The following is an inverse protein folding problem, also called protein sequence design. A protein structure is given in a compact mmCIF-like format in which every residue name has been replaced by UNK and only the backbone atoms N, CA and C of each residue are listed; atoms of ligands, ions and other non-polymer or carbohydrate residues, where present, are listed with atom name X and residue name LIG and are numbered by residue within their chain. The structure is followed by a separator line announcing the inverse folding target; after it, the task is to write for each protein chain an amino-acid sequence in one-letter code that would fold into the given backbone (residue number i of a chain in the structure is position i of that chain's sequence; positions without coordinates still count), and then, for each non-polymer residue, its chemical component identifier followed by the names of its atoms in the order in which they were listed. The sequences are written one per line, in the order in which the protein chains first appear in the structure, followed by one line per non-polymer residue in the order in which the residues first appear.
data_IF_302843348689
#
_entry.id   IF_302843348689
#
_cell.length_a   1.000
_cell.length_b   1.000
_cell.length_c   1.000
_cell.angle_alpha   90.00
_cell.angle_beta   90.00
_cell.angle_gamma   90.00
#
_symmetry.space_group_name_H-M   'P 1'
#
loop_
_entity.id
_entity.type
_entity.pdbx_description
1 polymer ?
#
# COMPACT_ATOMS: atom_id res chain seq x y z
N UNK A 1 -5.54 -63.16 -10.41
CA UNK A 1 -6.54 -61.81 -10.08
C UNK A 1 -5.71 -61.85 -8.33
N UNK A 2 -4.94 -61.50 -8.03
CA UNK A 2 -4.66 -60.75 -6.69
C UNK A 2 -4.09 -58.98 -6.26
N UNK A 3 -4.32 -58.64 -7.39
CA UNK A 3 -4.35 -57.18 -7.01
C UNK A 3 -5.24 -55.64 -7.03
N UNK A 4 -6.54 -56.55 -7.14
CA UNK A 4 -7.57 -55.93 -6.59
C UNK A 4 -7.92 -55.38 -5.59
N UNK A 5 -7.43 -55.98 -4.43
CA UNK A 5 -7.67 -55.65 -3.11
C UNK A 5 -7.22 -55.08 -2.01
N UNK A 6 -5.73 -54.74 -2.38
CA UNK A 6 -5.28 -53.34 -1.97
C UNK A 6 -5.41 -52.35 -2.44
N UNK A 7 -6.11 -51.89 -3.18
CA UNK A 7 -6.69 -50.49 -3.68
C UNK A 7 -8.04 -49.74 -2.61
N UNK A 8 -8.56 -51.07 -2.36
CA UNK A 8 -10.20 -50.69 -1.93
C UNK A 8 -9.39 -50.61 -0.13
N UNK A 9 -8.66 -51.52 0.30
CA UNK A 9 -8.44 -50.87 1.72
C UNK A 9 -7.63 -49.57 1.85
N UNK A 10 -6.75 -48.61 0.94
CA UNK A 10 -6.43 -47.72 1.01
C UNK A 10 -7.26 -47.17 0.39
N UNK A 11 -8.42 -46.70 -0.18
CA UNK A 11 -9.32 -45.50 -0.40
C UNK A 11 -10.03 -45.21 0.85
N UNK A 12 -10.49 -46.30 1.78
CA UNK A 12 -11.24 -46.72 2.61
C UNK A 12 -10.84 -45.97 4.19
N UNK A 13 -9.41 -46.17 4.11
CA UNK A 13 -8.78 -45.30 5.24
C UNK A 13 -8.47 -44.13 4.91
N UNK A 14 -8.45 -43.12 3.79
CA UNK A 14 -8.71 -41.75 3.71
C UNK A 14 -9.89 -41.03 3.18
N UNK A 15 -11.11 -41.86 3.59
CA UNK A 15 -12.37 -41.19 3.40
C UNK A 15 -12.77 -41.31 5.06
N UNK A 16 -11.92 -42.00 5.85
CA UNK A 16 -12.38 -41.99 7.50
C UNK A 16 -11.86 -40.66 7.86
N UNK A 17 -10.37 -39.90 7.53
CA UNK A 17 -9.95 -38.81 8.46
C UNK A 17 -10.78 -37.58 8.30
N UNK A 18 -11.67 -37.67 7.16
CA UNK A 18 -12.35 -36.26 7.40
C UNK A 18 -13.98 -36.46 7.87
N UNK A 19 -14.13 -37.37 8.69
CA UNK A 19 -15.47 -37.02 9.38
C UNK A 19 -15.39 -36.93 10.73
N UNK A 20 -14.10 -36.42 11.30
CA UNK A 20 -14.26 -35.97 12.77
C UNK A 20 -14.82 -34.75 12.86
N UNK A 21 -15.53 -33.97 12.09
CA UNK A 21 -16.04 -32.82 12.58
C UNK A 21 -17.15 -33.32 13.44
N UNK A 22 -17.17 -33.21 14.99
CA UNK A 22 -18.20 -33.19 15.79
C UNK A 22 -18.59 -31.75 15.77
N UNK A 23 -20.01 -31.95 15.95
CA UNK A 23 -20.52 -30.61 16.00
C UNK A 23 -20.47 -30.23 17.48
N UNK A 24 -20.00 -29.03 17.98
CA UNK A 24 -19.79 -28.63 19.42
C UNK A 24 -20.45 -27.33 19.09
N UNK A 25 -21.28 -27.61 19.82
CA UNK A 25 -22.33 -25.94 19.78
C UNK A 25 -21.55 -24.86 20.56
N UNK A 26 -21.34 -23.74 20.26
CA UNK A 26 -21.65 -22.69 20.44
C UNK A 26 -20.79 -21.74 21.29
N UNK A 27 -19.47 -22.26 21.74
CA UNK A 27 -18.68 -21.42 22.04
C UNK A 27 -17.60 -21.30 20.36
N UNK A 28 -17.17 -19.69 20.57
CA UNK A 28 -16.32 -19.37 19.33
C UNK A 28 -15.12 -20.07 19.61
N UNK A 29 -14.49 -21.30 19.11
CA UNK A 29 -13.14 -21.67 19.11
C UNK A 29 -12.42 -20.12 19.51
N UNK A 30 -12.14 -19.77 20.86
CA UNK A 30 -10.65 -19.01 21.10
C UNK A 30 -9.59 -19.46 20.64
N UNK A 31 -9.68 -19.32 19.53
CA UNK A 31 -8.04 -19.60 18.43
C UNK A 31 -7.18 -18.88 19.69
N UNK A 32 -5.88 -19.71 19.85
CA UNK A 32 -5.02 -18.61 20.57
C UNK A 32 -4.39 -17.11 19.83
N UNK A 33 -5.31 -16.53 20.40
CA UNK A 33 -5.06 -14.78 19.61
C UNK A 33 -3.61 -14.92 19.55
N UNK A 34 -2.43 -15.19 20.52
CA UNK A 34 -1.09 -14.82 20.32
C UNK A 34 -0.72 -14.97 18.76
N UNK A 35 -1.02 -16.69 18.41
CA UNK A 35 -0.95 -16.71 17.01
C UNK A 35 -1.44 -16.43 15.93
N UNK A 36 -2.78 -15.93 16.08
CA UNK A 36 -3.54 -14.98 14.87
C UNK A 36 -3.55 -13.82 14.62
N UNK A 37 -2.37 -12.91 16.09
CA UNK A 37 -2.08 -11.54 15.67
C UNK A 37 -0.90 -11.54 14.83
N UNK A 38 -0.02 -12.45 15.49
CA UNK A 38 1.63 -11.91 14.96
C UNK A 38 1.18 -11.91 13.14
N UNK A 39 1.65 -11.04 12.67
CA UNK A 39 1.80 -10.45 11.26
C UNK A 39 1.78 -9.12 11.23
N UNK A 40 1.66 -8.77 9.79
CA UNK A 40 1.20 -6.98 9.50
C UNK A 40 0.06 -6.82 8.87
N UNK A 41 -0.70 -5.45 9.94
CA UNK A 41 -1.11 -5.44 9.94
C UNK A 41 -2.01 -3.72 9.44
N UNK A 42 -2.80 -3.47 8.50
CA UNK A 42 -3.07 -2.08 8.20
C UNK A 42 -3.97 -1.46 8.84
N UNK A 43 -4.22 -0.39 9.80
CA UNK A 43 -5.26 0.10 10.38
C UNK A 43 -6.16 0.59 8.98
N UNK A 44 -7.65 0.20 9.24
CA UNK A 44 -8.85 0.74 8.44
C UNK A 44 -9.13 1.85 8.74
N UNK A 45 -10.04 1.45 9.83
CA UNK A 45 -11.26 1.86 10.35
C UNK A 45 -10.71 2.35 11.94
N UNK A 46 -10.89 3.52 12.61
CA UNK A 46 -10.69 3.95 14.02
C UNK A 46 -11.81 4.83 14.21
N UNK A 47 -13.05 4.47 15.03
CA UNK A 47 -14.19 5.83 15.69
C UNK A 47 -13.62 5.96 16.85
N UNK A 48 -12.25 5.87 17.47
CA UNK A 48 -12.16 7.16 18.32
C UNK A 48 -11.40 7.85 18.50
N UNK A 49 -10.86 8.90 17.40
CA UNK A 49 -10.27 9.35 16.96
C UNK A 49 -10.78 9.82 15.60
N UNK A 50 -10.66 11.67 15.40
CA UNK A 50 -10.83 12.69 14.39
C UNK A 50 -10.30 11.71 13.38
N UNK A 51 -10.89 11.15 12.50
CA UNK A 51 -10.15 10.70 11.34
C UNK A 51 -10.29 11.35 10.00
N UNK A 52 -10.60 12.46 9.85
CA UNK A 52 -10.16 13.64 9.11
C UNK A 52 -8.52 13.59 9.07
N UNK A 53 -7.93 13.76 10.15
CA UNK A 53 -6.87 13.80 10.24
C UNK A 53 -6.22 12.61 9.80
N UNK A 54 -5.98 12.39 8.42
CA UNK A 54 -4.81 12.09 7.71
C UNK A 54 -3.85 11.38 7.99
N UNK A 55 -3.97 10.30 8.46
CA UNK A 55 -3.14 9.13 9.03
C UNK A 55 -3.32 7.53 8.24
N UNK A 56 -2.35 7.28 8.45
CA UNK A 56 -2.13 5.45 8.13
C UNK A 56 -1.25 4.64 9.11
N UNK A 57 -1.75 3.88 9.50
CA UNK A 57 -0.46 2.93 10.49
C UNK A 57 -0.61 1.27 9.73
N UNK A 58 0.80 1.27 10.01
CA UNK A 58 0.55 -0.31 9.51
C UNK A 58 1.62 -1.10 10.76
N UNK A 59 0.86 -1.67 11.63
CA UNK A 59 1.31 -2.88 13.62
C UNK A 59 1.99 -4.37 12.44
N UNK A 60 3.10 -4.16 12.95
CA UNK A 60 3.75 -5.47 12.91
C UNK A 60 3.95 -5.86 14.43
N UNK A 61 3.69 -7.48 14.54
CA UNK A 61 3.61 -7.85 15.96
C UNK A 61 4.22 -9.23 15.16
N UNK A 62 5.39 -9.96 15.99
CA UNK A 62 6.35 -10.42 16.12
C UNK A 62 6.26 -12.09 16.78
N UNK A 63 6.66 -12.98 16.77
CA UNK A 63 6.24 -13.71 17.46
C UNK A 63 7.10 -13.98 18.92
N UNK A 64 7.90 -13.01 18.63
CA UNK A 64 8.91 -13.06 20.15
C UNK A 64 8.56 -11.67 20.84
N UNK A 65 7.03 -11.37 20.75
CA UNK A 65 6.41 -10.54 21.38
C UNK A 65 6.93 -8.90 21.41
N UNK A 66 7.40 -8.44 19.99
CA UNK A 66 7.82 -7.13 19.49
C UNK A 66 6.76 -6.82 18.90
N UNK A 67 6.50 -5.70 18.76
CA UNK A 67 5.61 -4.59 18.10
C UNK A 67 6.41 -3.49 17.23
N UNK A 68 6.23 -3.11 16.46
CA UNK A 68 6.18 -1.81 15.27
C UNK A 68 5.35 -1.97 14.38
N UNK A 69 5.34 -0.24 14.84
CA UNK A 69 3.94 0.80 13.76
C UNK A 69 4.51 1.65 13.26
N UNK A 70 4.94 1.32 12.11
CA UNK A 70 5.21 3.00 10.86
C UNK A 70 3.87 3.71 10.60
N UNK A 71 4.18 4.64 11.09
CA UNK A 71 2.89 5.62 11.03
C UNK A 71 3.01 6.48 10.12
N UNK A 72 2.06 6.70 9.22
CA UNK A 72 1.81 7.54 7.66
C UNK A 72 1.11 8.78 7.61
N UNK A 73 1.33 10.02 7.18
CA UNK A 73 0.78 10.97 7.15
C UNK A 73 0.66 11.71 5.84
N UNK A 74 -0.57 12.15 5.62
CA UNK A 74 -1.23 12.41 4.31
C UNK A 74 -0.97 14.01 4.55
N UNK A 75 0.00 15.14 4.31
CA UNK A 75 -0.26 16.30 4.13
C UNK A 75 -0.70 17.09 2.93
N UNK A 76 -0.96 16.32 2.26
CA UNK A 76 -1.57 16.52 0.81
C UNK A 76 -2.85 17.02 0.77
N UNK A 77 -3.82 16.37 1.49
CA UNK A 77 -4.78 16.22 1.00
C UNK A 77 -6.11 15.08 0.52
N UNK A 78 -4.66 14.73 -0.89
CA UNK A 78 -5.18 13.51 -1.81
C UNK A 78 -5.21 12.38 -1.68
N UNK A 79 -4.94 11.92 0.10
CA UNK A 79 -4.72 10.24 0.34
C UNK A 79 -3.43 9.88 0.13
N UNK A 80 -2.42 10.72 -0.55
CA UNK A 80 -0.81 10.47 -0.07
C UNK A 80 -0.69 10.41 1.57
N UNK A 81 -0.45 9.32 1.61
CA UNK A 81 0.25 8.40 3.06
C UNK A 81 1.75 8.26 2.92
N UNK A 82 2.68 9.28 3.35
CA UNK A 82 4.04 9.28 3.41
C UNK A 82 4.72 8.89 4.94
N UNK A 83 5.44 7.80 4.61
CA UNK A 83 5.74 7.57 5.60
C UNK A 83 6.39 8.52 6.72
N UNK A 84 6.00 9.13 8.34
CA UNK A 84 6.44 9.76 9.02
C UNK A 84 7.33 8.89 10.16
N UNK A 85 7.34 7.94 10.82
CA UNK A 85 7.81 7.68 12.17
C UNK A 85 7.71 6.48 12.12
N UNK A 86 8.67 5.67 13.12
CA UNK A 86 8.28 4.13 13.21
C UNK A 86 8.47 4.53 14.85
N UNK A 87 7.13 3.84 15.57
CA UNK A 87 7.18 3.49 16.88
C UNK A 87 7.60 2.05 17.30
N UNK A 88 8.52 1.65 18.20
CA UNK A 88 8.77 0.36 18.72
C UNK A 88 8.76 -0.20 20.10
N UNK A 89 8.00 -1.36 20.43
CA UNK A 89 7.36 -1.35 22.10
C UNK A 89 7.89 -3.50 21.68
N UNK A 90 6.84 -3.74 22.89
CA UNK A 90 6.65 -4.99 23.06
C UNK A 90 4.96 -5.29 23.36
N UNK A 91 4.37 -6.65 23.38
CA UNK A 91 3.12 -7.18 23.46
C UNK A 91 2.95 -8.26 23.92
N UNK A 92 1.84 -8.43 24.64
CA UNK A 92 1.50 -9.76 25.50
C UNK A 92 0.08 -9.56 24.98
N UNK A 93 -0.36 -11.26 25.55
CA UNK A 93 -2.44 -11.74 26.02
C UNK A 93 -2.08 -12.22 26.77
N UNK A 94 -3.67 -11.68 27.15
CA UNK A 94 -3.88 -11.89 28.68
C UNK A 94 -5.43 -12.26 28.16
N UNK A 95 -5.81 -13.53 27.99
CA UNK A 95 -6.82 -13.79 27.54
C UNK A 95 -7.39 -13.13 26.03
N UNK A 96 -8.57 -12.36 26.13
CA UNK A 96 -8.96 -11.29 24.83
C UNK A 96 -8.51 -10.37 24.50
N UNK A 97 -7.30 -10.11 25.64
CA UNK A 97 -6.68 -8.35 25.94
C UNK A 97 -5.49 -8.72 25.24
N UNK A 98 -5.11 -7.71 24.14
CA UNK A 98 -3.61 -7.37 23.98
C UNK A 98 -3.39 -5.74 24.90
N UNK A 99 -1.99 -6.07 25.20
CA UNK A 99 -0.95 -5.27 25.79
C UNK A 99 -0.01 -4.67 25.11
N UNK A 100 -0.09 -3.34 24.72
CA UNK A 100 1.52 -2.97 23.95
C UNK A 100 2.34 -2.07 24.70
N UNK A 101 2.73 -2.13 24.85
CA UNK A 101 4.12 -0.57 25.68
C UNK A 101 5.05 0.07 24.48
N UNK A 102 4.14 0.91 23.94
CA UNK A 102 4.81 1.43 22.66
C UNK A 102 3.99 3.00 23.49
N UNK A 103 6.07 3.54 23.69
CA UNK A 103 5.38 5.40 23.62
C UNK A 103 5.11 5.85 22.97
N UNK A 104 4.09 6.88 22.67
CA UNK A 104 3.39 7.58 21.90
C UNK A 104 2.37 7.26 20.92
N UNK A 105 2.35 5.61 21.18
CA UNK A 105 1.08 5.73 20.68
C UNK A 105 -0.53 6.38 20.63
N UNK A 106 -1.04 7.08 19.57
CA UNK A 106 -1.87 7.55 19.61
C UNK A 106 -3.46 6.36 19.79
N UNK A 107 -3.34 5.47 20.04
CA UNK A 107 -4.21 4.29 20.26
C UNK A 107 -3.76 4.21 22.21
N UNK A 108 -4.44 5.25 22.88
CA UNK A 108 -4.32 5.43 24.31
C UNK A 108 -3.40 4.54 25.27
N UNK A 109 -4.12 4.12 26.16
CA UNK A 109 -3.54 3.34 26.96
C UNK A 109 -3.39 1.58 26.21
N UNK A 110 -2.72 1.61 25.69
CA UNK A 110 -1.63 -0.10 25.25
C UNK A 110 -3.00 -1.16 25.57
N UNK A 111 -4.05 -1.01 25.52
CA UNK A 111 -5.07 -2.09 25.84
C UNK A 111 -6.16 -2.03 24.75
N UNK A 112 -5.68 -3.19 24.19
CA UNK A 112 -7.14 -3.57 23.10
C UNK A 112 -8.00 -4.89 23.25
N UNK A 113 -8.97 -4.58 23.84
CA UNK A 113 -10.09 -6.14 23.67
C UNK A 113 -10.40 -6.42 22.15
N UNK A 114 -9.78 -8.23 21.97
CA UNK A 114 -10.05 -8.47 20.72
C UNK A 114 -11.71 -8.87 20.86
N UNK A 115 -12.32 -8.02 19.97
CA UNK A 115 -14.13 -8.40 19.36
C UNK A 115 -14.46 -9.78 18.48
N UNK A 116 -12.99 -9.54 17.64
CA UNK A 116 -13.21 -10.80 16.35
C UNK A 116 -12.37 -10.57 15.74
N UNK A 117 -12.06 -12.33 15.51
CA UNK A 117 -10.25 -12.37 14.98
C UNK A 117 -11.13 -12.71 13.64
N UNK A 118 -10.63 -12.81 12.33
CA UNK A 118 -10.39 -13.62 11.21
C UNK A 118 -8.94 -14.05 10.61
N UNK A 119 -8.90 -14.29 9.17
CA UNK A 119 -7.84 -14.73 9.04
C UNK A 119 -7.12 -13.27 8.05
N UNK A 120 -7.45 -12.71 7.52
CA UNK A 120 -7.67 -11.10 6.88
C UNK A 120 -7.84 -10.14 7.79
N UNK A 121 -8.69 -9.99 8.73
CA UNK A 121 -9.36 -8.68 9.70
C UNK A 121 -9.29 -9.46 11.01
N UNK A 122 -9.09 -7.80 11.85
CA UNK A 122 -8.61 -8.25 13.32
C UNK A 122 -9.80 -6.77 13.43
N UNK A 123 -10.58 -7.52 14.61
CA UNK A 123 -11.54 -6.22 15.23
C UNK A 123 -11.22 -5.91 16.66
N UNK A 124 -11.23 -4.71 17.12
CA UNK A 124 -10.93 -4.45 18.37
C UNK A 124 -11.59 -3.16 19.27
N UNK A 125 -11.93 -3.18 20.36
CA UNK A 125 -11.90 -1.98 21.19
C UNK A 125 -11.39 -1.75 22.14
N UNK A 126 -10.88 -0.25 22.13
CA UNK A 126 -9.34 0.21 23.38
C UNK A 126 -10.56 -0.14 24.74
N UNK A 127 -9.59 -0.27 25.34
CA UNK A 127 -10.30 -1.10 26.74
C UNK A 127 -10.57 0.69 27.61
N UNK A 128 -11.90 0.76 28.03
CA UNK A 128 -12.12 1.67 28.83
C UNK A 128 -12.95 3.02 27.76
N UNK A 129 -13.02 2.87 26.22
CA UNK A 129 -13.66 3.20 25.64
C UNK A 129 -14.78 2.90 24.80
N UNK A 130 -16.07 3.15 25.75
CA UNK A 130 -17.33 2.14 25.28
C UNK A 130 -17.45 3.15 24.12
N UNK A 131 -18.21 2.02 22.79
CA UNK A 131 -18.06 2.53 21.92
C UNK A 131 -17.40 2.86 20.63
N UNK A 132 -16.00 2.87 21.13
CA UNK A 132 -14.82 2.86 20.47
C UNK A 132 -14.70 1.53 19.14
N UNK A 133 -13.73 1.76 18.45
CA UNK A 133 -13.67 0.26 17.56
C UNK A 133 -12.35 0.67 16.86
N UNK A 134 -11.66 -0.25 16.48
CA UNK A 134 -10.24 -0.37 15.58
C UNK A 134 -10.70 -1.70 14.77
N UNK A 135 -10.01 -1.23 13.33
CA UNK A 135 -10.42 -2.48 12.55
C UNK A 135 -9.04 -2.16 11.64
N UNK A 136 -8.18 -3.59 11.78
CA UNK A 136 -7.32 -3.86 11.46
C UNK A 136 -7.09 -5.06 10.04
N UNK A 137 -6.61 -5.12 8.98
CA UNK A 137 -6.80 -5.63 7.90
C UNK A 137 -5.09 -6.27 7.78
N UNK A 138 -4.86 -7.35 7.59
CA UNK A 138 -4.00 -8.20 6.76
C UNK A 138 -3.25 -7.42 5.78
N UNK A 139 -2.24 -6.52 6.61
CA UNK A 139 -1.26 -6.21 5.35
C UNK A 139 0.13 -6.62 4.69
N UNK A 140 0.28 -6.24 2.59
CA UNK A 140 0.51 -7.20 2.40
C UNK A 140 1.28 -6.10 1.50
N UNK A 141 2.99 -6.00 1.75
CA UNK A 141 3.23 -4.72 0.89
C UNK A 141 3.43 -4.99 -0.60
N UNK A 142 2.75 -3.95 -1.43
CA UNK A 142 3.29 -4.46 -3.07
C UNK A 142 4.33 -4.17 -3.67
N UNK A 143 4.72 -5.46 -4.09
CA UNK A 143 6.03 -5.63 -5.07
C UNK A 143 5.74 -5.52 -6.06
N UNK A 144 6.95 -5.21 -7.17
CA UNK A 144 7.20 -4.62 -8.22
C UNK A 144 5.87 -4.07 -9.09
N UNK A 145 5.11 -3.02 -8.05
CA UNK A 145 3.66 -2.36 -8.42
C UNK A 145 3.96 -0.73 -9.23
N UNK A 146 3.66 0.00 -10.08
CA UNK A 146 3.50 1.17 -10.06
C UNK A 146 3.05 2.25 -9.23
N UNK A 147 2.07 1.52 -8.43
CA UNK A 147 1.10 2.23 -7.29
C UNK A 147 2.01 2.66 -6.28
N UNK A 148 1.99 3.81 -6.13
CA UNK A 148 3.04 4.78 -4.91
C UNK A 148 3.47 5.72 -5.24
N UNK A 149 4.20 6.43 -3.94
CA UNK A 149 4.94 7.52 -4.20
C UNK A 149 6.17 7.68 -4.91
N UNK A 150 6.79 8.49 -5.94
CA UNK A 150 7.65 7.95 -6.88
C UNK A 150 8.24 9.59 -6.67
N UNK A 151 9.64 8.96 -6.88
CA UNK A 151 10.55 10.73 -6.79
C UNK A 151 11.75 10.28 -8.07
N UNK A 152 11.60 12.09 -8.39
CA UNK A 152 12.55 11.94 -9.74
C UNK A 152 13.76 11.58 -9.01
N UNK A 153 14.45 10.71 -10.21
CA UNK A 153 16.16 10.42 -9.81
C UNK A 153 16.77 11.14 -10.76
N UNK A 154 16.68 10.99 -11.73
CA UNK A 154 17.54 11.43 -13.12
C UNK A 154 16.40 11.13 -14.07
N UNK A 155 16.87 11.80 -15.43
CA UNK A 155 16.26 11.80 -16.66
C UNK A 155 17.59 11.68 -17.89
N UNK A 156 17.30 10.76 -18.95
CA UNK A 156 18.42 10.53 -19.63
C UNK A 156 17.96 10.43 -21.32
N UNK A 157 18.15 11.12 -22.24
CA UNK A 157 18.23 10.63 -23.65
C UNK A 157 18.08 11.93 -24.33
N UNK A 158 17.07 12.44 -25.41
CA UNK A 158 17.20 13.81 -26.22
C UNK A 158 15.93 14.09 -26.30
N UNK A 159 16.00 15.49 -26.57
CA UNK A 159 15.51 16.32 -26.95
C UNK A 159 15.73 17.17 -28.76
N UNK A 160 14.76 16.54 -29.57
CA UNK A 160 15.06 17.61 -30.76
C UNK A 160 13.73 18.48 -30.96
N UNK A 161 15.00 19.63 -31.20
CA UNK A 161 13.82 20.85 -32.03
C UNK A 161 13.41 20.82 -33.23
N UNK A 162 12.36 21.97 -32.88
CA UNK A 162 11.33 22.08 -34.53
C UNK A 162 12.58 22.16 -35.97
N UNK A 163 13.67 22.92 -35.51
CA UNK A 163 14.58 23.06 -36.79
C UNK A 163 15.64 21.57 -37.01
N UNK A 164 15.41 20.95 -35.83
CA UNK A 164 16.01 19.57 -36.40
C UNK A 164 17.14 19.20 -35.80
N UNK A 165 17.59 20.36 -34.95
CA UNK A 165 18.69 19.82 -33.76
C UNK A 165 18.25 19.40 -32.13
N UNK A 166 19.34 18.34 -32.24
CA UNK A 166 19.16 17.43 -31.06
C UNK A 166 20.17 17.72 -30.03
N UNK A 167 19.65 17.73 -29.04
CA UNK A 167 20.16 17.32 -27.98
C UNK A 167 20.30 16.95 -26.46
N UNK A 168 21.65 16.30 -26.02
CA UNK A 168 21.17 15.44 -24.69
C UNK A 168 20.73 16.01 -23.56
N UNK A 169 20.16 15.50 -23.29
CA UNK A 169 19.42 15.28 -21.80
C UNK A 169 19.93 14.67 -21.24
N UNK A 170 20.63 15.23 -19.91
CA UNK A 170 21.30 14.71 -18.54
C UNK A 170 20.98 14.81 -17.09
N UNK A 171 20.04 15.95 -17.48
CA UNK A 171 19.24 16.32 -15.99
C UNK A 171 17.95 16.83 -16.10
N UNK A 172 16.79 16.46 -15.34
CA UNK A 172 15.46 16.56 -15.70
C UNK A 172 15.35 17.96 -15.40
N UNK A 173 15.41 19.01 -16.10
CA UNK A 173 14.28 20.51 -15.70
C UNK A 173 13.24 20.42 -15.92
N UNK A 174 12.26 19.35 -15.78
CA UNK A 174 10.72 19.06 -15.67
C UNK A 174 10.41 19.39 -14.65
N UNK A 175 8.48 19.79 -14.73
CA UNK A 175 8.07 20.70 -13.97
C UNK A 175 7.65 20.11 -12.64
N UNK A 176 7.83 18.24 -12.82
CA UNK A 176 7.65 17.93 -11.73
C UNK A 176 8.68 16.73 -11.33
N UNK A 177 8.74 17.04 -9.52
CA UNK A 177 9.85 15.97 -8.91
C UNK A 177 9.29 14.61 -8.39
N UNK A 178 8.03 15.00 -8.29
CA UNK A 178 7.31 13.56 -7.96
C UNK A 178 6.19 13.17 -8.58
N UNK A 179 5.81 11.94 -8.94
CA UNK A 179 4.39 11.16 -9.01
C UNK A 179 3.99 10.46 -8.02
N UNK A 180 2.60 10.10 -8.02
CA UNK A 180 1.81 9.25 -7.31
C UNK A 180 0.85 8.78 -8.07
N UNK A 181 0.69 7.15 -8.16
CA UNK A 181 -0.24 6.71 -9.12
C UNK A 181 -0.72 5.72 -8.12
N UNK A 182 -2.54 5.62 -7.66
CA UNK A 182 -3.01 5.10 -7.49
C UNK A 182 -3.99 4.03 -7.76
N UNK A 183 -4.24 3.21 -7.23
CA UNK A 183 -5.41 2.17 -7.94
C UNK A 183 -6.79 2.25 -8.12
N UNK A 184 -6.80 3.41 -7.10
CA UNK A 184 -8.51 3.76 -7.12
C UNK A 184 -8.45 5.32 -6.70
N UNK A 185 -9.43 5.90 -7.19
CA UNK A 185 -9.80 7.73 -7.04
C UNK A 185 -9.02 8.14 -6.14
N UNK A 186 -8.99 9.25 -6.25
CA UNK A 186 -8.18 10.04 -4.85
C UNK A 186 -9.26 10.47 -4.38
N UNK A 187 -8.64 10.32 -2.55
CA UNK A 187 -9.33 11.10 -1.82
C UNK A 187 -10.11 12.35 -2.28
N UNK A 188 -11.59 12.73 -1.87
CA UNK A 188 -12.22 13.88 -2.15
C UNK A 188 -11.94 14.48 -4.04
N UNK A 189 -11.43 13.61 -4.78
CA UNK A 189 -11.09 13.82 -6.09
C UNK A 189 -11.81 12.93 -7.17
N UNK A 190 -12.82 12.66 -6.92
CA UNK A 190 -13.32 11.50 -7.59
C UNK A 190 -12.66 11.76 -9.47
N UNK A 191 -12.07 10.86 -10.37
CA UNK A 191 -12.31 10.84 -11.19
C UNK A 191 -10.58 10.97 -11.94
N UNK A 192 -10.23 10.90 -10.85
CA UNK A 192 -8.43 11.02 -10.81
C UNK A 192 -7.87 10.20 -9.94
N UNK A 193 -6.86 9.29 -10.55
CA UNK A 193 -6.06 7.85 -9.64
C UNK A 193 -4.48 8.37 -9.40
N UNK A 194 -4.43 9.56 -10.24
CA UNK A 194 -2.36 10.20 -9.88
C UNK A 194 -2.57 11.63 -9.16
N UNK A 195 -1.25 11.63 -9.24
CA UNK A 195 -1.07 13.54 -8.73
C UNK A 195 0.72 13.38 -9.61
N UNK A 196 0.68 14.22 -9.81
CA UNK A 196 1.82 15.14 -10.44
C UNK A 196 1.94 16.32 -9.39
N UNK A 197 3.76 16.41 -8.76
CA UNK A 197 3.85 17.64 -7.62
C UNK A 197 5.22 17.68 -7.58
N UNK A 198 5.45 19.50 -7.63
CA UNK A 198 7.02 20.29 -8.16
C UNK A 198 7.53 19.70 -6.70
N UNK A 199 8.73 20.14 -6.82
CA UNK A 199 9.90 20.37 -5.64
C UNK A 199 9.35 20.24 -4.20
N UNK A 200 8.50 21.18 -3.94
CA UNK A 200 8.02 21.75 -2.89
C UNK A 200 6.88 21.21 -2.21
N UNK A 201 6.21 19.92 -2.93
CA UNK A 201 4.92 19.57 -3.25
C UNK A 201 4.01 20.54 -2.94
N UNK A 202 3.89 22.00 -3.13
CA UNK A 202 3.11 23.08 -2.94
C UNK A 202 1.61 23.39 -4.10
N UNK A 203 2.29 22.62 -5.56
CA UNK A 203 1.24 22.89 -6.86
C UNK A 203 0.92 21.85 -6.99
N UNK A 204 0.15 20.89 -7.03
CA UNK A 204 -0.19 19.83 -7.58
C UNK A 204 -1.38 19.38 -8.39
N UNK A 205 -0.90 18.97 -9.61
CA UNK A 205 -2.01 18.99 -10.93
C UNK A 205 -2.14 16.92 -10.36
N UNK A 206 -3.91 16.97 -11.06
CA UNK A 206 -4.35 15.83 -10.39
C UNK A 206 -4.54 15.19 -12.13
N UNK A 207 -4.50 14.18 -12.35
CA UNK A 207 -4.20 13.21 -13.37
C UNK A 207 -5.05 12.15 -13.65
N UNK A 208 -5.33 11.59 -14.29
CA UNK A 208 -6.13 10.20 -14.91
C UNK A 208 -5.35 9.36 -15.77
N UNK A 209 -5.18 8.39 -15.20
CA UNK A 209 -4.10 7.07 -15.89
C UNK A 209 -4.56 5.69 -16.28
N UNK A 210 -4.56 5.08 -17.23
CA UNK A 210 -4.76 3.68 -16.97
C UNK A 210 -2.93 2.94 -17.16
N UNK A 211 -3.07 2.10 -16.79
CA UNK A 211 -1.85 1.19 -16.41
C UNK A 211 -2.12 -0.28 -16.90
N UNK A 212 -1.70 -0.96 -18.13
CA UNK A 212 -1.51 -2.29 -18.68
C UNK A 212 -0.78 -3.26 -18.40
N UNK A 213 0.55 -2.94 -17.41
CA UNK A 213 1.85 -3.94 -16.70
C UNK A 213 2.53 -3.24 -18.04
N UNK A 214 2.67 -2.60 -19.27
CA UNK A 214 4.07 -2.44 -19.71
C UNK A 214 3.95 -0.72 -20.21
N UNK A 215 2.73 -0.07 -20.23
CA UNK A 215 1.96 0.87 -20.53
C UNK A 215 1.54 1.95 -19.47
N UNK A 216 2.04 2.98 -19.21
CA UNK A 216 0.90 4.29 -18.62
C UNK A 216 0.39 5.45 -19.86
N UNK A 217 -0.95 5.09 -19.67
CA UNK A 217 -1.48 6.06 -20.49
C UNK A 217 -1.97 7.41 -19.87
N UNK A 218 -1.74 8.90 -19.95
CA UNK A 218 -1.94 9.61 -18.91
C UNK A 218 -3.12 10.55 -19.89
N UNK A 219 -4.73 10.77 -19.78
CA UNK A 219 -5.25 11.16 -20.35
C UNK A 219 -6.12 12.32 -19.79
N UNK A 220 -5.93 12.62 -18.80
CA UNK A 220 -6.24 14.46 -18.01
C UNK A 220 -5.19 14.72 -17.29
N UNK A 221 -5.19 15.99 -17.27
CA UNK A 221 -4.40 16.44 -16.13
C UNK A 221 -5.40 17.65 -15.82
N UNK A 222 -5.55 17.99 -14.96
CA UNK A 222 -6.58 19.32 -14.20
C UNK A 222 -6.82 20.64 -14.81
N UNK A 223 -4.81 21.21 -14.51
CA UNK A 223 -3.87 22.08 -14.73
C UNK A 223 -2.94 22.22 -14.93
N UNK A 224 -2.17 22.41 -15.90
CA UNK A 224 -0.78 23.00 -16.49
C UNK A 224 -0.08 22.06 -17.57
N UNK A 225 0.81 21.94 -18.24
CA UNK A 225 1.28 21.12 -19.15
C UNK A 225 1.94 19.75 -18.74
N UNK A 226 1.88 18.51 -19.00
CA UNK A 226 2.47 17.77 -18.69
C UNK A 226 2.87 17.13 -19.78
N UNK A 227 3.75 16.70 -19.95
CA UNK A 227 4.61 15.69 -20.99
C UNK A 227 3.33 15.01 -21.77
N UNK A 228 2.95 15.23 -22.76
CA UNK A 228 1.85 14.84 -24.39
C UNK A 228 2.43 13.79 -24.82
N UNK A 229 2.27 12.33 -24.20
CA UNK A 229 2.33 11.10 -24.97
C UNK A 229 2.74 9.75 -23.90
N UNK A 230 3.06 9.15 -24.30
CA UNK A 230 2.95 7.42 -23.39
C UNK A 230 4.07 7.41 -22.66
N UNK A 231 3.53 6.71 -21.35
CA UNK A 231 4.84 6.37 -20.84
C UNK A 231 4.86 4.32 -21.22
N UNK A 232 6.26 4.70 -21.26
CA UNK A 232 6.13 2.65 -21.32
C UNK A 232 7.17 2.19 -20.19
N UNK A 233 6.49 1.84 -19.47
CA UNK A 233 7.65 1.00 -17.95
C UNK A 233 8.72 -0.33 -18.72
N UNK A 234 10.28 0.71 -18.58
CA UNK A 234 11.00 -0.27 -19.05
C UNK A 234 11.29 -1.32 -17.87
N UNK A 235 11.65 -0.78 -16.40
CA UNK A 235 11.88 -1.78 -15.77
C UNK A 235 11.13 -1.31 -14.38
N UNK A 236 10.24 -2.28 -13.22
CA UNK A 236 9.88 -1.82 -12.33
C UNK A 236 10.91 -2.79 -11.34
N UNK A 237 10.89 -2.78 -10.51
CA UNK A 237 11.16 -3.50 -9.02
C UNK A 237 10.38 -2.31 -7.48
N UNK A 238 10.34 -2.89 -6.34
CA UNK A 238 10.52 -2.31 -5.27
C UNK A 238 10.74 -1.31 -5.36
N UNK A 239 12.02 -0.66 -5.34
CA UNK A 239 12.58 0.57 -5.05
C UNK A 239 12.51 1.69 -6.01
N UNK A 240 12.67 0.99 -7.54
CA UNK A 240 12.60 1.72 -8.72
C UNK A 240 12.04 1.57 -9.44
N UNK A 241 11.76 2.37 -10.17
CA UNK A 241 11.13 2.30 -11.80
C UNK A 241 12.05 3.07 -12.94
N UNK A 242 12.04 2.47 -14.07
CA UNK A 242 11.83 3.28 -15.03
C UNK A 242 11.55 3.61 -16.03
N UNK A 243 10.85 4.78 -16.31
CA UNK A 243 9.91 5.02 -17.19
C UNK A 243 10.52 5.22 -19.03
N UNK A 244 9.86 4.80 -19.77
CA UNK A 244 10.31 5.49 -21.35
C UNK A 244 9.00 6.47 -21.85
N UNK A 245 10.39 7.89 -22.04
CA UNK A 245 8.64 8.55 -22.54
C UNK A 245 9.19 8.95 -24.24
N UNK A 246 8.56 9.17 -24.78
CA UNK A 246 8.40 9.34 -26.51
C UNK A 246 7.03 10.19 -26.50
N UNK A 247 7.28 11.27 -26.65
CA UNK A 247 6.20 12.77 -26.66
C UNK A 247 6.90 13.90 -27.31
N UNK A 248 6.03 14.87 -27.05
CA UNK A 248 6.16 16.20 -27.14
C UNK A 248 5.46 16.93 -25.46
N UNK A 249 6.45 18.04 -25.56
CA UNK A 249 6.07 18.92 -24.10
C UNK A 249 5.76 19.99 -25.32
N UNK A 250 6.18 20.46 -26.22
CA UNK A 250 5.29 21.37 -27.40
C UNK A 250 5.06 21.11 -28.57
N UNK A 251 4.23 21.63 -29.89
CA UNK A 251 3.82 21.01 -30.69
C UNK A 251 5.36 20.83 -31.82
N UNK A 252 6.52 21.59 -31.17
CA UNK A 252 7.52 21.26 -32.38
C UNK A 252 9.04 20.88 -31.22
N UNK A 253 8.66 20.35 -29.98
CA UNK A 253 10.10 20.04 -29.50
C UNK A 253 9.62 17.97 -28.93
N UNK A 254 10.38 16.91 -29.73
CA UNK A 254 10.22 15.74 -29.38
C UNK A 254 11.23 15.39 -28.13
N UNK A 255 10.59 14.88 -27.49
CA UNK A 255 11.52 14.03 -26.06
C UNK A 255 11.16 12.40 -26.42
N UNK A 256 13.07 11.91 -26.46
CA UNK A 256 12.76 10.65 -26.45
C UNK A 256 14.06 10.13 -25.10
N UNK A 257 13.04 9.84 -24.23
CA UNK A 257 13.94 9.81 -22.25
C UNK A 257 13.75 8.30 -22.02
N UNK A 258 15.09 8.57 -21.11
CA UNK A 258 14.37 7.48 -19.70
C UNK A 258 14.68 8.46 -18.43
N UNK A 259 13.13 8.24 -17.95
CA UNK A 259 12.57 9.40 -16.79
C UNK A 259 12.85 7.59 -15.49
N UNK A 260 14.18 7.97 -14.53
CA UNK A 260 14.19 7.08 -13.58
C UNK A 260 13.65 7.92 -12.09
N UNK A 261 12.94 6.74 -11.82
CA UNK A 261 12.35 7.43 -10.32
C UNK A 261 12.45 6.26 -9.32
N UNK A 262 12.81 7.03 -8.08
CA UNK A 262 13.15 5.88 -6.81
C UNK A 262 11.86 5.89 -5.89
N UNK A 263 11.33 4.80 -5.57
CA UNK A 263 10.02 4.53 -4.69
C UNK A 263 10.45 5.31 -3.19
N UNK A 264 9.40 6.50 -3.09
CA UNK A 264 8.96 7.12 -1.55
C UNK A 264 8.53 6.12 -0.44
N UNK A 265 8.62 5.67 0.32
CA UNK A 265 8.05 4.85 1.38
C UNK A 265 6.54 5.51 1.81
N UNK A 266 5.33 4.68 1.02
CA UNK A 266 4.13 5.17 1.39
C UNK A 266 2.88 3.90 2.12
N UNK A 267 2.18 4.48 2.10
CA UNK A 267 0.83 3.49 2.74
C UNK A 267 0.18 3.72 1.80
N UNK A 268 -0.48 2.50 0.66
CA UNK A 268 -1.17 2.42 -0.32
C UNK A 268 -2.46 1.42 0.09
N UNK A 269 -3.54 2.25 -0.04
CA UNK A 269 -4.74 1.93 0.46
C UNK A 269 -4.87 0.41 -0.55
N UNK A 270 -5.27 -0.59 -0.38
CA UNK A 270 -5.18 -1.92 -0.94
C UNK A 270 -6.77 -1.96 -1.51
#
# INVERSE_FOLDING_TARGET
MKLNIFYSIAITALLLVFCACSSDDGEGKKGNISNSIVGTWAVKNMSCFDTEKLRADIITFTANNRVEAKHYVDNTGYGIFKYDDTYKGSWSVDGNKIWMTMPSLWIGPNNLVVENIQENKISFSPWGNEGAYVTMEKYTEHENSIYGYWELSKCKGTLTKENGKVFDINDCSFTFHYLYFSKTALRNHNGYNGVILDDREKSPQLMNFDFDGSKIVIYKVDSGRFLDGDFTVKSISDDHIILHFYGHDAPTEIFDIDIYLNRVPTFLNQ
#
